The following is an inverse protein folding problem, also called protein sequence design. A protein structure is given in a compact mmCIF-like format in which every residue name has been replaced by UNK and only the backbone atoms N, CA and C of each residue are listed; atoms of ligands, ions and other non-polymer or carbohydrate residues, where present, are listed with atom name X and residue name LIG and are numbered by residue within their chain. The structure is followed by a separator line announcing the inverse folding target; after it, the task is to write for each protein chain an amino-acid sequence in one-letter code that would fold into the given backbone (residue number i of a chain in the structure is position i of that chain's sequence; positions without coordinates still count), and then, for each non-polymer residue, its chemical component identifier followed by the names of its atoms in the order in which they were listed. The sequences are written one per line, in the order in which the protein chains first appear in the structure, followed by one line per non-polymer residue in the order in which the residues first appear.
data_IF_343895250221
#
_entry.id   IF_343895250221
#
_cell.length_a   1.000
_cell.length_b   1.000
_cell.length_c   1.000
_cell.angle_alpha   90.00
_cell.angle_beta   90.00
_cell.angle_gamma   90.00
#
_symmetry.space_group_name_H-M   'P 1'
#
loop_
_entity.id
_entity.type
_entity.pdbx_description
1 polymer ?
#
# COMPACT_ATOMS: atom_id res chain seq x y z
N UNK A 1 -12.59 0.83 22.64
CA UNK A 1 -12.30 2.16 21.86
C UNK A 1 -13.64 2.47 20.43
N UNK A 2 -13.86 3.26 20.44
CA UNK A 2 -14.74 4.11 19.53
C UNK A 2 -14.35 3.88 18.04
N UNK A 3 -14.28 2.52 17.65
CA UNK A 3 -13.89 2.00 16.55
C UNK A 3 -14.86 3.01 15.06
N UNK A 4 -14.44 4.55 15.15
CA UNK A 4 -14.78 5.18 13.95
C UNK A 4 -13.36 5.16 12.81
N UNK A 5 -13.47 4.04 11.66
CA UNK A 5 -12.14 4.02 10.83
C UNK A 5 -11.94 5.59 10.36
N UNK A 6 -10.50 5.79 11.19
CA UNK A 6 -10.47 7.03 10.49
C UNK A 6 -10.49 7.23 8.92
N UNK A 7 -10.77 8.36 7.87
CA UNK A 7 -10.60 8.71 6.66
C UNK A 7 -9.43 8.82 5.83
N UNK A 8 -9.26 8.90 4.73
CA UNK A 8 -7.88 9.54 4.00
C UNK A 8 -8.27 10.97 4.48
N UNK A 9 -7.27 11.99 4.96
CA UNK A 9 -7.03 12.91 4.17
C UNK A 9 -5.99 14.08 3.84
N UNK A 10 -6.39 15.52 3.98
CA UNK A 10 -4.93 16.03 2.57
C UNK A 10 -5.26 16.52 3.88
N UNK A 11 -3.47 16.37 4.29
CA UNK A 11 -2.70 17.68 5.71
C UNK A 11 -2.69 18.93 5.05
N UNK A 12 -2.96 19.33 6.12
CA UNK A 12 -3.46 20.99 4.70
C UNK A 12 -1.54 22.10 5.12
N UNK A 13 -0.84 21.18 6.15
CA UNK A 13 0.47 21.42 6.10
C UNK A 13 1.42 21.28 4.85
N UNK A 14 1.13 19.76 4.70
CA UNK A 14 1.86 19.37 3.36
C UNK A 14 1.44 19.04 2.33
N UNK A 15 0.27 19.56 2.19
CA UNK A 15 -0.17 18.74 0.75
C UNK A 15 -0.70 17.45 0.94
N UNK A 16 0.00 16.30 1.13
CA UNK A 16 0.25 15.25 1.29
C UNK A 16 -1.11 14.37 1.31
N UNK A 17 -1.80 13.33 0.56
CA UNK A 17 -2.81 12.54 1.02
C UNK A 17 -2.59 11.72 2.12
N UNK A 18 -2.79 11.80 3.12
CA UNK A 18 -2.46 10.97 4.15
C UNK A 18 -3.28 9.84 4.82
N UNK A 19 -2.58 8.47 4.83
CA UNK A 19 -3.46 7.66 5.51
C UNK A 19 -3.30 7.49 6.92
N UNK A 20 -4.28 7.67 7.27
CA UNK A 20 -4.72 7.56 9.23
C UNK A 20 -3.42 6.27 9.54
N UNK A 21 -2.94 6.58 10.56
CA UNK A 21 -2.03 5.79 11.59
C UNK A 21 -3.10 4.89 12.07
N UNK A 22 -2.49 3.21 11.73
CA UNK A 22 -2.73 1.77 12.07
C UNK A 22 -1.89 1.76 13.25
N UNK A 23 -2.58 0.76 14.03
CA UNK A 23 -1.64 0.47 15.39
C UNK A 23 -0.70 -0.21 15.65
N UNK A 24 0.78 0.63 16.57
CA UNK A 24 1.83 0.28 16.08
C UNK A 24 2.52 -0.76 16.32
N UNK A 25 1.56 -1.83 17.15
CA UNK A 25 1.98 -3.09 17.24
C UNK A 25 1.93 -4.36 15.86
N UNK A 26 1.25 -3.69 14.43
CA UNK A 26 1.27 -4.01 13.63
C UNK A 26 2.26 -3.31 12.29
N UNK A 27 2.71 -2.30 13.05
CA UNK A 27 3.56 -1.87 11.89
C UNK A 27 4.48 -2.39 11.51
N UNK A 28 4.73 -2.34 9.72
CA UNK A 28 5.16 -2.72 8.79
C UNK A 28 6.63 -2.58 8.77
N UNK A 29 7.51 -3.47 9.12
CA UNK A 29 9.49 -3.17 8.47
C UNK A 29 9.42 -2.59 7.27
N UNK A 30 10.22 -1.78 6.61
CA UNK A 30 10.94 -1.68 5.38
C UNK A 30 12.17 -1.85 5.59
N UNK A 31 12.58 -2.51 4.05
CA UNK A 31 14.02 -2.77 4.14
C UNK A 31 14.60 -1.64 3.47
N UNK A 32 16.03 -1.74 4.22
CA UNK A 32 17.21 -1.22 4.00
C UNK A 32 17.94 -1.61 3.14
N UNK A 33 18.36 -1.05 2.02
CA UNK A 33 19.94 -1.05 1.66
C UNK A 33 20.97 0.15 1.74
N UNK A 34 22.18 -0.43 1.69
CA UNK A 34 23.48 0.36 1.61
C UNK A 34 22.85 1.86 1.35
N UNK A 35 22.94 2.09 -0.34
CA UNK A 35 22.72 2.64 -0.95
C UNK A 35 21.69 4.13 -0.13
N UNK A 36 20.63 3.87 0.82
CA UNK A 36 19.31 4.06 1.27
C UNK A 36 19.87 4.93 2.98
N UNK A 37 21.25 4.28 3.63
CA UNK A 37 21.88 4.52 4.79
C UNK A 37 21.77 5.83 5.09
N UNK A 38 22.85 6.56 4.57
CA UNK A 38 22.91 8.19 4.11
C UNK A 38 21.65 9.11 4.09
N UNK A 39 20.67 8.90 3.01
CA UNK A 39 19.29 9.58 3.28
C UNK A 39 19.01 9.20 4.67
N UNK A 40 18.49 7.88 4.94
CA UNK A 40 17.93 7.85 6.23
C UNK A 40 18.10 8.31 7.24
N UNK A 41 19.41 8.55 7.68
CA UNK A 41 20.20 9.21 9.05
C UNK A 41 19.93 10.93 8.43
N UNK A 42 20.37 10.89 7.57
CA UNK A 42 19.51 12.36 7.30
C UNK A 42 18.41 13.52 7.67
N UNK A 43 17.07 12.16 7.58
CA UNK A 43 16.25 12.39 7.49
C UNK A 43 15.66 12.04 8.89
N UNK A 44 16.28 11.30 9.63
CA UNK A 44 15.45 10.30 10.61
C UNK A 44 16.42 11.91 11.75
N UNK A 45 17.96 12.33 11.39
CA UNK A 45 18.36 13.25 12.60
C UNK A 45 17.88 14.94 12.43
N UNK A 46 17.05 14.47 11.08
CA UNK A 46 16.28 16.17 11.12
C UNK A 46 15.02 16.09 12.16
N UNK A 47 14.32 15.04 11.60
CA UNK A 47 13.15 14.96 12.29
C UNK A 47 13.23 14.65 13.87
N UNK A 48 14.22 13.81 14.43
CA UNK A 48 14.99 14.39 15.92
C UNK A 48 15.10 15.36 16.23
N UNK A 49 15.97 16.41 15.68
CA UNK A 49 16.10 18.02 15.99
C UNK A 49 14.78 18.57 15.87
N UNK A 50 13.80 18.62 15.17
CA UNK A 50 12.67 18.92 14.90
C UNK A 50 11.79 18.98 16.10
N UNK A 51 11.69 17.83 16.58
CA UNK A 51 10.79 17.14 17.83
C UNK A 51 11.17 17.61 18.97
N UNK A 52 13.00 17.42 18.98
CA UNK A 52 13.31 18.15 20.22
C UNK A 52 13.00 19.46 20.27
N UNK A 53 12.88 20.59 19.11
CA UNK A 53 12.92 21.62 19.07
C UNK A 53 11.38 22.28 19.25
N UNK A 54 10.25 21.44 19.27
CA UNK A 54 9.23 21.40 19.15
C UNK A 54 8.61 21.19 21.31
N UNK A 55 9.18 20.12 21.67
CA UNK A 55 9.54 19.95 22.79
C UNK A 55 9.80 20.89 23.87
N UNK A 56 10.71 21.68 23.45
CA UNK A 56 11.64 22.86 23.95
C UNK A 56 10.83 23.93 24.28
N UNK A 57 10.06 24.19 22.80
CA UNK A 57 9.14 25.33 22.63
C UNK A 57 7.57 24.80 23.54
N UNK A 58 7.84 24.66 24.27
CA UNK A 58 6.46 24.25 24.69
C UNK A 58 4.85 23.65 24.18
N UNK A 59 5.57 23.77 22.52
CA UNK A 59 4.58 22.61 21.78
C UNK A 59 4.36 21.19 22.07
N UNK A 60 3.54 20.56 22.79
CA UNK A 60 3.15 18.99 22.57
C UNK A 60 3.79 18.71 21.60
N UNK A 61 4.49 18.00 21.46
CA UNK A 61 4.58 16.60 19.83
C UNK A 61 3.41 16.13 19.82
N UNK A 62 3.06 15.47 19.06
CA UNK A 62 1.89 14.73 18.89
C UNK A 62 1.82 13.68 19.20
N UNK A 63 3.08 13.08 19.88
CA UNK A 63 3.31 12.04 20.61
C UNK A 63 4.83 12.52 21.50
N UNK A 64 4.44 12.63 23.15
CA UNK A 64 6.03 12.84 23.73
C UNK A 64 6.51 11.83 23.48
N UNK A 65 8.02 12.60 23.73
CA UNK A 65 8.98 11.11 23.42
C UNK A 65 8.90 10.82 25.03
N UNK A 66 7.97 10.04 25.21
CA UNK A 66 7.55 8.71 26.73
C UNK A 66 8.59 7.71 26.77
N UNK A 67 9.34 8.04 27.86
CA UNK A 67 10.80 6.96 28.10
C UNK A 67 10.22 5.54 28.36
N UNK A 68 8.65 5.39 27.97
CA UNK A 68 8.25 4.34 27.94
C UNK A 68 8.12 3.76 26.55
N UNK A 69 9.35 3.79 25.78
CA UNK A 69 9.75 2.87 24.22
C UNK A 69 9.77 4.88 23.38
N UNK A 70 10.90 4.79 23.31
CA UNK A 70 11.58 5.42 22.39
C UNK A 70 11.48 5.16 20.97
N UNK A 71 10.53 5.70 20.59
CA UNK A 71 10.10 5.88 19.38
C UNK A 71 9.98 7.35 19.09
N UNK A 72 10.77 7.78 17.58
CA UNK A 72 10.32 8.50 17.14
C UNK A 72 9.31 8.91 16.03
N UNK A 73 8.60 9.32 15.89
CA UNK A 73 7.24 9.48 15.28
C UNK A 73 7.66 10.19 14.20
N UNK A 74 7.10 9.86 12.84
CA UNK A 74 7.75 10.66 11.31
C UNK A 74 6.39 10.23 10.48
N UNK A 75 6.70 11.64 9.60
CA UNK A 75 5.81 10.87 8.19
C UNK A 75 6.63 10.74 7.10
N UNK A 76 6.31 9.55 6.63
CA UNK A 76 6.94 9.23 5.30
C UNK A 76 5.86 8.89 3.89
N UNK A 77 6.63 9.24 2.77
CA UNK A 77 5.76 8.84 1.56
C UNK A 77 5.86 7.55 1.10
N UNK A 78 4.78 7.13 0.52
CA UNK A 78 4.90 6.31 -0.53
C UNK A 78 4.72 6.10 -2.10
N UNK A 79 5.59 5.52 -2.76
CA UNK A 79 6.23 6.20 -3.89
C UNK A 79 5.25 4.41 -4.60
N UNK A 80 4.93 4.33 -5.36
CA UNK A 80 4.84 3.29 -6.38
C UNK A 80 6.32 3.16 -8.21
N UNK A 81 6.89 2.50 -7.65
CA UNK A 81 7.87 1.92 -8.55
C UNK A 81 7.70 1.02 -9.67
N UNK A 82 7.30 1.04 -10.69
CA UNK A 82 6.84 0.34 -11.44
C UNK A 82 8.31 0.23 -12.83
N UNK A 83 9.31 1.15 -12.68
CA UNK A 83 10.48 1.04 -13.34
C UNK A 83 11.59 0.87 -12.44
N UNK A 84 11.01 -0.34 -11.41
CA UNK A 84 12.22 -1.04 -10.48
C UNK A 84 12.06 -2.45 -11.28
N UNK A 85 13.48 -2.81 -11.85
CA UNK A 85 13.59 -3.86 -12.76
C UNK A 85 13.30 -5.24 -11.97
N UNK A 86 13.99 -5.16 -10.76
CA UNK A 86 13.50 -6.66 -9.81
C UNK A 86 11.90 -7.14 -9.57
N UNK A 87 11.43 -5.83 -9.39
CA UNK A 87 9.38 -5.81 -9.08
C UNK A 87 8.95 -4.64 -9.66
N UNK A 88 8.04 -4.69 -10.77
CA UNK A 88 7.34 -3.61 -10.90
C UNK A 88 5.94 -2.94 -10.42
N UNK A 89 6.09 -3.64 -9.26
CA UNK A 89 4.45 -3.90 -8.38
C UNK A 89 5.47 -2.78 -6.78
N UNK A 90 6.99 -2.82 -6.66
CA UNK A 90 7.62 -2.28 -5.79
C UNK A 90 7.07 -1.10 -5.05
N UNK A 91 6.83 -0.67 -4.22
CA UNK A 91 6.46 0.55 -3.45
C UNK A 91 7.78 0.92 -2.54
N UNK A 92 8.29 2.36 -2.98
CA UNK A 92 9.67 2.76 -2.26
C UNK A 92 8.54 3.52 -1.33
N UNK A 93 9.68 3.65 0.01
CA UNK A 93 9.57 4.55 0.96
C UNK A 93 9.96 5.97 0.62
N UNK A 94 10.17 6.95 0.93
CA UNK A 94 10.74 8.12 0.99
C UNK A 94 10.56 9.22 2.39
N UNK A 95 11.62 10.15 2.23
CA UNK A 95 11.18 10.82 2.93
C UNK A 95 10.09 12.13 2.55
N UNK A 96 9.32 12.59 2.90
CA UNK A 96 8.31 13.93 2.53
C UNK A 96 9.18 15.02 1.70
N UNK A 97 8.18 15.38 0.46
CA UNK A 97 8.72 16.51 -0.23
C UNK A 97 8.99 17.38 0.20
N UNK A 98 8.58 18.30 1.15
CA UNK A 98 9.25 19.69 2.02
C UNK A 98 10.86 19.09 2.77
N UNK A 99 11.06 17.85 2.22
CA UNK A 99 12.47 17.59 2.87
C UNK A 99 13.40 17.91 1.47
N UNK A 100 13.13 18.29 0.21
CA UNK A 100 13.27 18.91 -0.43
C UNK A 100 14.50 17.57 -1.54
N UNK A 101 15.06 17.74 -2.72
CA UNK A 101 15.46 16.86 -3.67
C UNK A 101 14.58 15.54 -4.61
N UNK A 102 15.20 15.09 -4.98
CA UNK A 102 14.43 14.22 -5.78
C UNK A 102 14.07 12.89 -5.23
N UNK A 103 13.28 12.53 -5.52
CA UNK A 103 12.71 10.58 -4.87
C UNK A 103 13.30 9.84 -4.74
N UNK A 104 14.64 9.72 -5.26
CA UNK A 104 15.96 8.69 -5.03
C UNK A 104 16.80 9.74 -4.14
N UNK A 105 16.82 11.04 -3.95
CA UNK A 105 18.00 11.24 -3.30
C UNK A 105 17.22 11.26 -1.60
N UNK A 106 15.97 11.19 -1.55
CA UNK A 106 15.10 10.65 -0.51
C UNK A 106 14.33 9.17 -0.44
N UNK A 107 15.03 8.39 -0.95
CA UNK A 107 15.10 6.95 -0.89
C UNK A 107 14.85 6.36 0.51
N UNK A 108 14.67 6.00 0.99
CA UNK A 108 14.57 5.17 2.44
C UNK A 108 14.29 3.99 3.23
N UNK A 109 14.25 2.97 1.63
CA UNK A 109 13.97 1.61 1.17
C UNK A 109 12.74 1.46 0.25
N UNK A 110 13.00 0.13 0.71
CA UNK A 110 11.27 -0.32 -0.10
C UNK A 110 10.14 -1.33 0.89
N UNK A 111 9.19 -1.36 0.86
CA UNK A 111 8.54 -2.23 1.27
C UNK A 111 8.52 -3.43 1.27
N UNK A 112 8.56 -4.50 2.09
CA UNK A 112 9.18 -6.05 1.63
C UNK A 112 7.77 -6.72 0.68
N UNK A 113 8.61 -7.47 -0.21
CA UNK A 113 7.10 -7.95 -1.43
C UNK A 113 6.12 -8.83 -0.49
N UNK A 114 6.55 -9.73 0.72
CA UNK A 114 5.38 -9.93 1.54
C UNK A 114 4.02 -9.17 1.49
N UNK A 115 4.51 -8.10 2.37
CA UNK A 115 3.63 -7.01 2.62
C UNK A 115 2.44 -5.79 1.21
N UNK A 116 3.23 -6.10 0.16
CA UNK A 116 2.68 -5.45 -1.45
C UNK A 116 1.31 -6.80 -1.89
N UNK A 117 1.53 -8.20 -1.22
CA UNK A 117 0.94 -8.91 -1.54
C UNK A 117 -0.66 -8.59 -1.30
N UNK A 118 -0.88 -8.28 0.15
CA UNK A 118 -2.23 -7.76 0.41
C UNK A 118 -2.72 -5.96 -0.03
N UNK A 119 -1.20 -5.32 0.54
CA UNK A 119 -1.44 -3.94 0.70
C UNK A 119 -1.16 -3.03 -0.59
N UNK A 120 -0.51 -4.03 -1.54
CA UNK A 120 0.35 -2.98 -2.61
C UNK A 120 -0.69 -2.61 -3.80
N UNK A 121 -1.45 -3.37 -4.32
CA UNK A 121 -3.13 -2.43 -5.24
C UNK A 121 -3.48 -1.50 -4.02
N UNK A 122 -4.36 -1.47 -3.33
CA UNK A 122 -4.59 -0.19 -2.53
C UNK A 122 -3.68 0.83 -2.57
N UNK A 123 -2.33 1.13 -2.19
CA UNK A 123 -1.52 1.78 -1.95
C UNK A 123 -1.07 2.00 -3.21
N UNK A 124 -1.26 1.63 -4.49
CA UNK A 124 -0.62 2.34 -5.75
C UNK A 124 -1.89 2.96 -6.34
N UNK A 125 -3.14 2.39 -6.30
CA UNK A 125 -4.42 3.24 -6.43
C UNK A 125 -4.15 4.44 -5.87
N UNK A 126 -4.23 4.34 -4.19
CA UNK A 126 -4.28 5.56 -3.90
C UNK A 126 -3.10 6.96 -4.14
N UNK A 127 -2.03 5.91 -4.73
CA UNK A 127 -0.85 7.03 -5.21
C UNK A 127 -1.47 7.40 -6.48
N UNK A 128 -2.16 6.99 -7.54
CA UNK A 128 -2.47 7.82 -8.74
C UNK A 128 -3.41 7.81 -8.96
N UNK A 129 -4.22 8.07 -7.68
CA UNK A 129 -5.99 8.47 -7.58
C UNK A 129 -5.76 9.96 -7.61
N UNK A 130 -4.65 10.51 -6.99
CA UNK A 130 -4.93 12.25 -7.40
C UNK A 130 -3.42 12.83 -7.84
N UNK A 131 -2.82 13.74 -8.24
CA UNK A 131 -1.22 14.51 -8.08
C UNK A 131 -0.70 14.62 -7.21
N UNK A 132 -1.39 14.19 -5.75
CA UNK A 132 -0.88 14.42 -4.07
C UNK A 132 0.27 13.44 -3.78
N UNK A 133 0.98 13.57 -3.89
CA UNK A 133 1.55 13.09 -2.85
C UNK A 133 1.59 11.98 -1.39
N UNK A 134 1.49 10.69 -1.69
CA UNK A 134 0.68 9.51 -1.12
C UNK A 134 1.56 9.27 0.13
N UNK A 135 0.91 9.96 1.96
CA UNK A 135 2.03 9.85 2.71
C UNK A 135 1.34 9.10 3.83
N UNK A 136 2.26 8.26 4.77
CA UNK A 136 1.80 7.28 5.72
C UNK A 136 2.62 8.10 7.50
N UNK A 137 1.95 7.33 7.99
CA UNK A 137 2.58 7.47 9.51
C UNK A 137 3.74 6.28 9.79
N UNK A 138 4.66 6.85 10.36
CA UNK A 138 5.58 5.55 10.74
C UNK A 138 6.38 6.06 12.17
N UNK A 139 7.10 4.68 12.29
CA UNK A 139 7.96 5.22 13.51
C UNK A 139 9.30 4.70 13.86
N UNK A 140 10.26 5.12 13.96
CA UNK A 140 11.46 4.39 14.52
C UNK A 140 12.50 4.64 15.50
N UNK A 141 12.69 3.36 16.27
CA UNK A 141 13.09 2.81 17.36
C UNK A 141 14.25 4.07 17.45
N UNK A 142 14.19 4.29 18.50
CA UNK A 142 15.98 5.39 19.30
C UNK A 142 16.12 5.33 20.52
N UNK A 143 17.31 4.24 20.63
CA UNK A 143 18.23 4.28 21.90
C UNK A 143 19.26 5.30 21.99
N UNK A 144 19.38 5.98 23.13
CA UNK A 144 20.46 6.82 23.68
C UNK A 144 21.43 5.92 23.98
N UNK A 145 22.72 6.27 23.35
CA UNK A 145 23.82 5.46 23.12
C UNK A 145 24.46 5.74 24.64
N UNK A 146 24.12 4.95 25.52
CA UNK A 146 25.13 4.84 27.18
C UNK A 146 26.63 4.49 26.83
N UNK A 147 27.60 5.49 27.30
CA UNK A 147 29.02 5.27 27.12
C UNK A 147 29.18 4.29 28.13
N UNK A 148 28.37 3.62 28.18
CA UNK A 148 29.06 2.62 29.91
C UNK A 148 27.98 1.17 29.81
N UNK A 149 27.36 1.05 28.72
CA UNK A 149 26.93 -0.43 28.13
C UNK A 149 27.32 -0.77 27.21
N UNK A 150 29.06 -0.14 26.65
CA UNK A 150 29.37 -0.58 25.30
C UNK A 150 30.85 -1.93 26.26
N UNK A 151 30.18 -2.92 26.21
CA UNK A 151 30.59 -4.07 26.56
C UNK A 151 31.76 -4.05 25.20
N UNK A 152 33.40 -3.68 25.10
CA UNK A 152 34.06 -3.47 24.16
C UNK A 152 33.97 -4.06 23.59
N UNK A 153 33.58 -5.73 23.47
CA UNK A 153 34.06 -6.50 22.68
C UNK A 153 33.01 -6.70 21.57
N UNK A 154 32.09 -6.12 21.09
CA UNK A 154 31.13 -6.01 19.95
C UNK A 154 30.48 -4.77 19.18
N UNK A 155 31.53 -4.02 19.50
CA UNK A 155 31.38 -2.21 18.74
C UNK A 155 32.75 -2.51 18.51
N UNK A 156 32.45 -2.72 16.37
CA UNK A 156 33.58 -2.05 15.95
C UNK A 156 33.86 -0.74 15.44
N UNK A 157 34.26 0.43 15.50
CA UNK A 157 34.17 1.20 15.07
C UNK A 157 34.65 1.41 13.55
N UNK A 158 35.15 0.64 12.96
CA UNK A 158 35.39 0.26 11.67
C UNK A 158 33.86 -0.68 10.99
N UNK A 159 33.35 -0.30 11.50
CA UNK A 159 32.22 -1.07 10.75
C UNK A 159 31.55 -0.35 10.20
N UNK A 160 31.39 0.12 9.25
CA UNK A 160 30.27 0.90 8.95
C UNK A 160 29.29 0.61 8.78
N UNK A 161 28.50 -0.31 8.98
CA UNK A 161 26.74 -0.55 9.18
C UNK A 161 26.63 -0.47 10.80
N UNK A 162 27.68 -0.57 11.67
CA UNK A 162 27.41 0.15 12.85
C UNK A 162 26.91 1.42 12.94
N UNK A 163 28.16 2.08 12.37
CA UNK A 163 28.24 4.08 12.46
C UNK A 163 26.61 4.41 11.55
N UNK A 164 26.82 3.81 10.38
CA UNK A 164 25.15 3.95 9.53
C UNK A 164 23.92 4.21 10.16
N UNK A 165 23.87 4.15 11.71
CA UNK A 165 22.80 3.69 12.58
C UNK A 165 22.88 4.63 13.30
N UNK A 166 23.66 5.75 13.36
CA UNK A 166 23.33 6.64 14.66
C UNK A 166 22.82 8.06 14.08
N UNK A 167 22.55 8.85 14.91
CA UNK A 167 22.02 9.98 14.87
C UNK A 167 22.24 10.62 16.04
N UNK A 168 22.74 12.20 16.19
CA UNK A 168 23.25 12.90 17.22
C UNK A 168 21.97 14.00 17.53
N UNK A 169 21.56 14.25 18.85
CA UNK A 169 20.33 15.06 19.61
C UNK A 169 20.85 16.48 19.42
N UNK A 170 20.23 17.25 19.39
CA UNK A 170 20.73 18.49 19.73
C UNK A 170 21.66 19.16 20.82
N UNK A 171 21.13 18.00 22.04
CA UNK A 171 22.34 18.46 23.18
C UNK A 171 23.48 17.62 23.16
N UNK A 172 23.80 17.19 22.30
CA UNK A 172 25.20 15.92 21.38
C UNK A 172 25.12 14.59 21.91
N UNK A 173 23.97 14.17 22.44
CA UNK A 173 23.33 12.48 22.56
C UNK A 173 23.31 11.92 21.60
N UNK A 174 23.75 10.68 21.41
CA UNK A 174 24.13 10.14 20.51
C UNK A 174 23.23 8.81 20.37
N UNK A 175 22.45 8.47 19.52
CA UNK A 175 21.29 8.00 19.32
C UNK A 175 21.49 6.30 18.51
N UNK A 176 21.45 5.35 18.96
CA UNK A 176 20.93 4.36 17.84
C UNK A 176 19.82 4.71 17.01
N UNK A 177 19.75 4.07 15.71
CA UNK A 177 18.56 4.00 15.01
C UNK A 177 17.93 2.70 14.82
N UNK A 178 16.65 2.23 14.78
CA UNK A 178 16.57 0.99 13.45
C UNK A 178 15.53 1.49 12.60
N UNK A 179 15.34 0.39 12.00
CA UNK A 179 14.64 0.93 10.99
C UNK A 179 12.93 1.55 10.88
N UNK A 180 12.44 1.88 9.79
CA UNK A 180 11.45 2.71 9.93
C UNK A 180 10.19 1.53 10.23
N UNK A 181 9.30 1.48 10.54
CA UNK A 181 8.12 1.28 10.85
C UNK A 181 7.25 1.93 10.39
N UNK A 182 6.44 1.31 9.48
CA UNK A 182 5.17 1.71 8.71
C UNK A 182 3.75 1.52 9.14
N UNK A 183 3.02 2.60 9.94
CA UNK A 183 1.95 2.31 10.92
C UNK A 183 0.63 2.47 9.80
N UNK A 184 0.83 1.43 9.05
CA UNK A 184 -0.69 1.30 7.87
C UNK A 184 -1.82 0.68 8.90
N UNK A 185 -3.21 0.94 8.32
CA UNK A 185 -4.30 0.36 8.61
C UNK A 185 -3.89 -1.31 8.50
N UNK A 186 -5.39 -2.04 8.99
CA UNK A 186 -5.23 -3.36 8.81
C UNK A 186 -6.22 -3.59 6.77
N UNK A 187 -5.44 -4.30 6.46
CA UNK A 187 -5.54 -3.84 4.75
C UNK A 187 -6.72 -4.19 4.14
N UNK A 188 -8.29 -4.71 5.28
CA UNK A 188 -9.61 -4.42 4.81
C UNK A 188 -9.92 -2.76 5.19
N UNK A 189 -9.12 -2.63 6.28
CA UNK A 189 -9.74 -1.13 6.18
C UNK A 189 -9.20 0.06 5.57
N UNK A 190 -7.13 -0.19 4.97
CA UNK A 190 -6.65 0.56 4.01
C UNK A 190 -7.60 0.79 2.75
N UNK A 191 -7.89 -1.03 2.39
CA UNK A 191 -8.95 -1.08 0.99
C UNK A 191 -10.30 -0.43 1.24
N UNK A 192 -10.93 -0.79 1.98
CA UNK A 192 -12.10 0.07 2.11
C UNK A 192 -11.97 2.28 2.00
N UNK A 193 -10.58 2.19 2.49
CA UNK A 193 -10.65 3.87 2.74
C UNK A 193 -10.11 4.34 1.07
N UNK A 194 -9.72 3.23 0.25
CA UNK A 194 -8.91 3.55 -1.15
C UNK A 194 -10.36 3.73 -1.82
N UNK A 195 -11.15 2.57 -2.17
CA UNK A 195 -12.50 3.08 -2.47
C UNK A 195 -13.16 4.29 -1.86
N UNK A 196 -13.50 4.25 -0.73
CA UNK A 196 -14.07 5.42 -0.77
C UNK A 196 -13.28 6.80 -1.41
N UNK A 197 -12.51 7.07 -0.79
CA UNK A 197 -11.17 7.96 -1.56
C UNK A 197 -11.50 8.47 -3.08
N UNK A 198 -11.42 6.87 -3.66
CA UNK A 198 -11.49 7.19 -5.55
C UNK A 198 -12.90 6.99 -5.86
N UNK A 199 -14.16 7.00 -4.84
CA UNK A 199 -15.37 7.54 -5.24
C UNK A 199 -15.66 8.71 -5.09
N UNK A 200 -14.87 9.51 -4.30
CA UNK A 200 -14.60 10.86 -3.92
C UNK A 200 -13.84 11.53 -4.85
N UNK A 201 -13.19 10.90 -5.29
CA UNK A 201 -12.50 11.97 -6.17
C UNK A 201 -12.77 11.66 -7.84
N UNK A 202 -13.49 10.08 -8.08
CA UNK A 202 -13.79 10.23 -9.40
C UNK A 202 -15.53 9.09 -9.35
N UNK A 203 -16.14 9.52 -9.00
CA UNK A 203 -17.50 8.92 -8.90
C UNK A 203 -18.37 8.28 -9.58
N UNK A 204 -17.41 8.53 -10.83
CA UNK A 204 -18.10 8.07 -11.99
C UNK A 204 -17.19 6.86 -12.80
N UNK A 205 -16.01 7.20 -12.21
CA UNK A 205 -15.09 5.76 -12.54
C UNK A 205 -15.62 4.33 -12.14
N UNK A 206 -15.72 3.64 -13.18
CA UNK A 206 -15.90 2.10 -12.21
C UNK A 206 -14.27 2.07 -11.85
N UNK A 207 -14.29 1.79 -9.97
CA UNK A 207 -13.41 1.41 -9.71
C UNK A 207 -12.81 -0.15 -9.83
N UNK A 208 -11.84 -0.59 -10.27
CA UNK A 208 -11.41 -2.06 -10.35
C UNK A 208 -10.98 -2.68 -8.84
N UNK A 209 -12.40 -2.97 -8.00
CA UNK A 209 -12.28 -3.03 -6.51
C UNK A 209 -11.03 -4.27 -6.44
N UNK A 210 -9.71 -3.92 -6.00
CA UNK A 210 -9.15 -5.18 -4.91
C UNK A 210 -9.11 -6.34 -5.65
N UNK A 211 -7.74 -6.36 -6.08
CA UNK A 211 -7.60 -7.79 -6.13
C UNK A 211 -7.44 -9.04 -5.66
N UNK A 212 -8.37 -9.88 -5.35
CA UNK A 212 -8.27 -10.95 -4.71
C UNK A 212 -8.11 -11.87 -5.65
N UNK A 213 -6.66 -12.80 -4.74
CA UNK A 213 -6.02 -13.55 -5.38
C UNK A 213 -7.12 -14.91 -4.95
N UNK A 214 -6.64 -15.91 -6.03
CA UNK A 214 -7.31 -17.33 -5.69
C UNK A 214 -6.97 -18.24 -6.73
N UNK A 215 -7.09 -19.32 -6.51
CA UNK A 215 -6.39 -20.50 -6.98
C UNK A 215 -7.04 -20.71 -8.35
N UNK A 216 -6.18 -20.77 -9.52
CA UNK A 216 -6.75 -21.58 -10.65
C UNK A 216 -7.81 -22.65 -10.34
N UNK A 217 -9.16 -23.73 -10.74
CA UNK A 217 -9.41 -24.37 -10.95
C UNK A 217 -8.62 -25.46 -12.07
N UNK A 218 -8.49 -26.73 -11.54
CA UNK A 218 -7.30 -27.46 -11.75
C UNK A 218 -7.76 -27.42 -13.97
N UNK A 219 -6.87 -26.89 -14.99
CA UNK A 219 -6.75 -26.79 -16.43
C UNK A 219 -7.65 -25.73 -16.71
N UNK A 220 -8.14 -24.85 -15.96
CA UNK A 220 -8.53 -23.94 -15.88
C UNK A 220 -7.55 -22.63 -16.73
N UNK A 221 -6.79 -22.45 -16.22
CA UNK A 221 -5.33 -21.25 -16.69
C UNK A 221 -5.11 -21.94 -18.32
N UNK A 222 -5.34 -23.28 -18.46
CA UNK A 222 -4.56 -23.61 -19.85
C UNK A 222 -5.61 -23.31 -20.86
N UNK A 223 -6.63 -23.57 -20.18
CA UNK A 223 -8.08 -22.89 -21.36
C UNK A 223 -8.68 -22.18 -21.34
N UNK A 224 -8.46 -21.31 -20.38
CA UNK A 224 -8.83 -19.37 -20.69
C UNK A 224 -7.33 -19.16 -21.49
N UNK A 225 -6.34 -19.37 -21.56
CA UNK A 225 -5.09 -18.97 -22.47
C UNK A 225 -5.72 -19.79 -24.24
N UNK A 226 -6.19 -20.56 -24.17
CA UNK A 226 -6.46 -21.35 -25.36
C UNK A 226 -7.61 -20.18 -25.98
N UNK A 227 -8.63 -19.79 -25.17
CA UNK A 227 -10.06 -18.79 -25.42
C UNK A 227 -9.15 -16.90 -25.72
N UNK A 228 -8.07 -16.84 -24.96
CA UNK A 228 -8.21 -15.45 -24.77
C UNK A 228 -6.57 -14.99 -24.91
N UNK A 229 -5.67 -14.63 -25.64
CA UNK A 229 -4.29 -13.93 -25.48
C UNK A 229 -4.43 -13.16 -24.45
N UNK A 230 -5.26 -12.08 -23.84
CA UNK A 230 -5.48 -10.72 -22.80
C UNK A 230 -5.21 -11.50 -21.51
N UNK A 231 -4.02 -10.47 -20.44
CA UNK A 231 -3.70 -11.01 -19.52
C UNK A 231 -4.42 -10.30 -18.69
N UNK A 232 -5.31 -9.40 -18.70
CA UNK A 232 -6.65 -9.43 -18.41
C UNK A 232 -7.97 -9.42 -19.06
N UNK A 233 -9.22 -9.58 -18.35
CA UNK A 233 -10.12 -9.87 -18.99
C UNK A 233 -11.07 -10.07 -17.86
N UNK A 234 -12.77 -9.79 -18.34
CA UNK A 234 -13.91 -9.54 -17.76
C UNK A 234 -14.33 -11.05 -17.14
N UNK A 235 -14.72 -10.98 -16.12
CA UNK A 235 -15.05 -12.54 -15.71
C UNK A 235 -16.60 -12.25 -15.11
N UNK A 236 -17.65 -13.04 -14.90
CA UNK A 236 -18.50 -12.82 -13.91
C UNK A 236 -18.42 -13.64 -12.82
N UNK A 237 -18.80 -13.29 -11.53
CA UNK A 237 -18.94 -13.76 -10.18
C UNK A 237 -19.96 -14.72 -10.29
N UNK A 238 -20.51 -15.79 -9.70
CA UNK A 238 -21.51 -15.94 -9.71
C UNK A 238 -21.42 -16.98 -7.95
N UNK A 239 -22.73 -16.44 -7.31
CA UNK A 239 -23.01 -16.90 -6.08
C UNK A 239 -23.57 -18.72 -6.06
N UNK A 240 -23.26 -19.75 -5.65
CA UNK A 240 -23.37 -20.78 -5.97
C UNK A 240 -23.39 -21.46 -4.75
N UNK A 241 -24.77 -21.28 -3.48
CA UNK A 241 -24.36 -22.03 -2.76
C UNK A 241 -24.42 -21.45 -1.58
N UNK A 242 -22.64 -21.95 -0.81
CA UNK A 242 -21.89 -20.74 0.24
C UNK A 242 -20.84 -20.69 -0.56
N UNK A 243 -20.77 -20.45 -1.70
CA UNK A 243 -19.40 -20.40 -2.59
C UNK A 243 -19.85 -19.17 -3.60
N UNK A 244 -18.47 -18.81 -4.01
CA UNK A 244 -18.51 -17.73 -5.30
C UNK A 244 -17.81 -17.88 -6.49
N UNK A 245 -18.55 -18.15 -7.92
CA UNK A 245 -17.54 -18.92 -8.80
C UNK A 245 -17.08 -17.66 -9.34
N UNK A 246 -16.43 -17.76 -10.30
CA UNK A 246 -15.51 -17.09 -11.33
C UNK A 246 -15.54 -17.78 -12.36
N UNK A 247 -16.10 -17.22 -13.24
CA UNK A 247 -16.11 -17.56 -14.88
C UNK A 247 -16.06 -16.34 -15.89
N UNK A 248 -14.79 -17.32 -16.83
CA UNK A 248 -15.01 -16.07 -18.04
C UNK A 248 -15.81 -17.04 -19.18
N UNK A 249 -17.25 -16.18 -19.45
CA UNK A 249 -17.72 -17.12 -20.17
C UNK A 249 -18.72 -18.04 -19.44
N UNK A 250 -18.50 -19.32 -19.87
CA UNK A 250 -18.82 -20.48 -19.37
C UNK A 250 -17.66 -21.40 -18.47
N UNK A 251 -16.29 -20.67 -18.45
CA UNK A 251 -15.18 -21.24 -18.22
C UNK A 251 -15.43 -21.44 -16.66
N UNK A 252 -15.58 -21.88 -15.59
CA UNK A 252 -14.79 -21.42 -14.41
C UNK A 252 -13.56 -21.83 -14.00
N UNK A 253 -13.83 -20.26 -13.99
CA UNK A 253 -11.96 -20.05 -13.64
C UNK A 253 -11.23 -20.82 -12.23
N UNK A 254 -12.15 -20.29 -11.32
CA UNK A 254 -11.98 -20.40 -9.69
C UNK A 254 -12.94 -20.45 -8.88
N UNK A 255 -12.92 -21.29 -7.52
CA UNK A 255 -14.21 -21.08 -6.74
C UNK A 255 -13.19 -20.22 -5.15
N UNK A 256 -14.04 -19.06 -5.23
CA UNK A 256 -14.09 -18.26 -3.92
C UNK A 256 -15.19 -19.22 -2.74
N UNK A 257 -14.58 -20.11 -1.58
CA UNK A 257 -14.97 -20.75 -0.40
C UNK A 257 -14.68 -19.68 0.67
N UNK A 258 -15.72 -19.68 1.11
CA UNK A 258 -16.03 -19.09 2.54
C UNK A 258 -14.84 -20.13 3.98
N UNK A 259 -13.36 -19.69 3.44
CA UNK A 259 -12.99 -20.17 4.11
C UNK A 259 -12.41 -19.34 5.75
N UNK A 260 -11.97 -20.21 6.81
CA UNK A 260 -12.12 -19.42 8.38
C UNK A 260 -11.83 -18.00 8.49
N UNK A 261 -11.81 -17.13 7.31
CA UNK A 261 -11.13 -15.61 8.09
C UNK A 261 -12.14 -14.73 6.79
N UNK A 262 -13.01 -14.31 7.23
CA UNK A 262 -14.23 -13.96 6.70
C UNK A 262 -14.07 -12.79 5.70
N UNK A 263 -13.13 -12.81 4.90
CA UNK A 263 -12.45 -12.07 3.56
C UNK A 263 -13.65 -12.16 2.99
N UNK A 264 -13.66 -13.79 2.06
CA UNK A 264 -14.80 -14.09 0.82
C UNK A 264 -16.03 -13.81 1.36
N UNK A 265 -16.14 -13.55 2.61
CA UNK A 265 -17.66 -13.75 2.96
C UNK A 265 -18.37 -12.35 2.73
N UNK A 266 -17.69 -11.22 2.34
CA UNK A 266 -18.18 -9.60 2.17
C UNK A 266 -18.24 -10.15 0.70
N UNK A 267 -17.32 -10.27 -0.04
CA UNK A 267 -17.10 -10.52 -1.40
C UNK A 267 -18.57 -11.53 -1.58
N UNK A 268 -18.84 -12.38 -1.18
CA UNK A 268 -19.80 -13.50 -1.13
C UNK A 268 -21.35 -12.78 -0.86
N UNK A 269 -21.72 -12.11 0.05
CA UNK A 269 -22.68 -11.32 0.47
C UNK A 269 -22.95 -9.97 -0.51
N UNK A 270 -21.85 -9.49 -1.04
CA UNK A 270 -22.20 -8.28 -1.81
C UNK A 270 -22.58 -8.61 -2.89
N UNK A 271 -22.25 -9.88 -3.93
CA UNK A 271 -23.01 -10.44 -4.94
C UNK A 271 -24.29 -11.32 -4.82
N UNK A 272 -24.26 -11.89 -3.57
CA UNK A 272 -25.57 -12.24 -2.85
C UNK A 272 -26.65 -11.46 -3.57
N UNK A 273 -26.05 -9.99 -2.94
CA UNK A 273 -27.25 -8.98 -2.55
C UNK A 273 -27.46 -8.14 -4.04
N UNK A 274 -26.76 -8.31 -5.15
CA UNK A 274 -26.79 -8.36 -6.38
C UNK A 274 -27.73 -8.95 -7.53
N UNK A 275 -28.41 -9.60 -6.29
CA UNK A 275 -28.89 -11.20 -7.11
C UNK A 275 -28.49 -12.29 -7.61
N UNK A 276 -26.74 -12.45 -6.93
CA UNK A 276 -26.29 -13.36 -6.80
C UNK A 276 -25.65 -13.84 -8.26
N UNK A 277 -25.28 -12.85 -8.76
CA UNK A 277 -24.45 -12.46 -10.04
C UNK A 277 -23.52 -10.91 -10.36
N UNK A 278 -22.29 -11.03 -10.43
CA UNK A 278 -21.30 -9.39 -10.71
C UNK A 278 -20.95 -10.02 -11.56
N UNK A 279 -19.97 -8.56 -11.96
CA UNK A 279 -18.84 -9.01 -13.03
C UNK A 279 -17.89 -8.15 -12.20
N UNK A 280 -16.31 -9.17 -12.78
CA UNK A 280 -15.14 -8.45 -12.48
C UNK A 280 -14.85 -8.25 -13.32
N UNK A 281 -13.19 -7.49 -13.26
CA UNK A 281 -11.98 -8.08 -14.07
C UNK A 281 -11.01 -9.19 -13.66
N UNK A 282 -10.57 -9.66 -14.25
CA UNK A 282 -9.45 -10.41 -13.68
C UNK A 282 -8.24 -10.58 -14.76
N UNK A 283 -7.04 -10.60 -13.76
CA UNK A 283 -5.96 -10.62 -14.42
C UNK A 283 -4.96 -11.90 -13.97
N UNK A 284 -4.17 -12.68 -15.00
CA UNK A 284 -3.48 -13.80 -14.79
C UNK A 284 -1.99 -13.56 -14.03
N UNK A 285 -1.60 -13.79 -13.26
CA UNK A 285 -0.31 -13.15 -11.95
C UNK A 285 0.51 -14.15 -11.64
N UNK A 286 1.48 -15.09 -12.26
CA UNK A 286 2.29 -15.66 -11.60
C UNK A 286 1.39 -17.10 -11.38
N UNK A 287 0.59 -17.50 -12.19
CA UNK A 287 -0.11 -18.57 -11.60
C UNK A 287 -1.64 -18.46 -10.76
N UNK A 288 -1.74 -17.27 -10.10
CA UNK A 288 -3.35 -17.17 -9.51
C UNK A 288 -3.49 -16.35 -9.60
N UNK A 289 -4.91 -16.35 -9.93
CA UNK A 289 -5.94 -15.31 -10.67
C UNK A 289 -6.48 -14.49 -9.94
N UNK A 290 -6.24 -12.92 -10.07
CA UNK A 290 -6.23 -11.59 -9.24
C UNK A 290 -7.43 -11.51 -9.47
N UNK A 291 -8.53 -11.72 -9.02
CA UNK A 291 -9.45 -10.73 -9.60
C UNK A 291 -10.53 -9.09 -8.78
N UNK A 292 -10.52 -8.35 -9.60
CA UNK A 292 -10.88 -7.07 -9.36
C UNK A 292 -12.57 -6.94 -9.62
N UNK A 293 -13.12 -6.94 -8.75
CA UNK A 293 -14.68 -6.84 -8.47
C UNK A 293 -15.23 -5.42 -8.82
N UNK A 294 -16.18 -5.18 -9.79
CA UNK A 294 -16.38 -3.96 -10.38
C UNK A 294 -17.69 -3.59 -9.44
N UNK A 295 -17.88 -2.13 -9.22
CA UNK A 295 -19.15 -1.82 -8.65
C UNK A 295 -20.23 -2.31 -9.61
N UNK A 296 -20.85 -3.58 -9.39
CA UNK A 296 -22.35 -3.48 -9.17
C UNK A 296 -23.71 -2.82 -9.53
N UNK A 297 -23.54 -2.33 -11.23
CA UNK A 297 -24.85 -1.97 -11.93
C UNK A 297 -24.90 -3.53 -12.45
N UNK A 298 -26.35 -4.29 -11.63
CA UNK A 298 -26.82 -5.86 -12.21
C UNK A 298 -26.89 -5.28 -14.10
N UNK A 299 -26.77 -6.09 -15.07
CA UNK A 299 -27.41 -6.58 -16.04
C UNK A 299 -28.49 -6.50 -16.17
N UNK A 300 -29.13 -5.04 -16.68
CA UNK A 300 -30.16 -5.42 -17.31
C UNK A 300 -30.29 -6.45 -18.36
N UNK A 301 -31.15 -7.30 -17.45
CA UNK A 301 -31.40 -8.41 -18.93
C UNK A 301 -32.15 -8.13 -19.99
N UNK A 302 -31.68 -7.09 -20.97
CA UNK A 302 -32.65 -6.32 -22.03
C UNK A 302 -31.67 -5.98 -22.84
N UNK A 303 -30.04 -6.12 -22.99
CA UNK A 303 -29.51 -5.96 -24.40
C UNK A 303 -29.29 -6.93 -25.16
N UNK A 304 -30.07 -7.99 -25.47
CA UNK A 304 -29.85 -8.95 -26.66
C UNK A 304 -30.05 -8.14 -27.63
N UNK A 305 -28.43 -7.59 -28.69
CA UNK A 305 -28.35 -7.30 -29.65
C UNK A 305 -28.59 -8.31 -30.72
N UNK A 306 -30.01 -8.74 -31.04
CA UNK A 306 -30.50 -9.64 -32.34
C UNK A 306 -30.94 -8.56 -33.00
N UNK A 307 -29.66 -8.04 -34.13
CA UNK A 307 -30.34 -7.86 -35.24
C UNK A 307 -30.54 -8.69 -36.03
N UNK A 308 -32.09 -9.03 -36.58
CA UNK A 308 -32.56 -9.29 -37.70
C UNK A 308 -34.30 -9.00 -37.88
N UNK A 309 -34.55 -8.93 -38.13
CA UNK A 309 -36.09 -8.36 -38.76
C UNK A 309 -37.13 -9.85 -38.57
N UNK A 310 -38.30 -9.41 -38.10
CA UNK A 310 -39.74 -9.03 -38.56
C UNK A 310 -40.56 -8.66 -37.31
N UNK A 311 -41.77 -8.43 -37.75
CA UNK A 311 -43.31 -8.53 -37.49
C UNK A 311 -43.44 -8.34 -36.04
N UNK A 312 -44.22 -7.03 -35.73
CA UNK A 312 -45.65 -6.79 -34.90
C UNK A 312 -46.31 -7.37 -34.88
N UNK A 313 -47.20 -8.23 -34.05
CA UNK A 313 -48.38 -8.06 -33.10
C UNK A 313 -48.64 -8.90 -32.09
N UNK A 314 -49.52 -8.69 -31.29
CA UNK A 314 -50.86 -8.13 -30.96
C UNK A 314 -50.69 -8.76 -29.51
N UNK A 315 -51.62 -7.81 -28.23
CA UNK A 315 -52.44 -8.44 -27.38
C UNK A 315 -52.24 -9.36 -26.57
N UNK A 316 -51.94 -9.56 -25.07
CA UNK A 316 -53.48 -8.60 -23.98
C UNK A 316 -53.30 -9.59 -22.38
N UNK A 317 -53.19 -8.81 -21.63
CA UNK A 317 -54.29 -9.22 -19.98
C UNK A 317 -53.55 -10.23 -19.76
N UNK A 318 -53.52 -10.56 -18.20
CA UNK A 318 -54.49 -9.58 -17.10
C UNK A 318 -54.15 -10.31 -15.92
N UNK A 319 -54.65 -9.25 -14.83
CA UNK A 319 -54.89 -9.30 -13.40
C UNK A 319 -54.77 -10.93 -12.77
N UNK A 320 -53.61 -10.88 -11.42
CA UNK A 320 -54.66 -11.40 -10.47
C UNK A 320 -53.60 -11.34 -8.78
N UNK A 321 -54.19 -10.55 -8.13
CA UNK A 321 -53.34 -10.94 -6.73
C UNK A 321 -54.40 -11.65 -5.51
N UNK A 322 -54.74 -12.61 -4.82
CA UNK A 322 -53.78 -11.48 -3.32
C UNK A 322 -53.42 -12.70 -2.65
N UNK A 323 -53.04 -11.99 -0.95
CA UNK A 323 -52.46 -12.19 0.07
C UNK A 323 -53.64 -12.65 0.88
N UNK A 324 -53.21 -13.71 2.12
CA UNK A 324 -52.44 -13.26 3.24
C UNK A 324 -51.66 -14.08 4.22
N UNK A 325 -51.77 -13.72 5.21
CA UNK A 325 -51.40 -14.04 6.83
C UNK A 325 -50.57 -15.00 7.55
N UNK A 326 -49.98 -14.39 8.72
CA UNK A 326 -49.69 -14.40 10.11
C UNK A 326 -48.85 -15.86 9.88
N UNK A 327 -47.51 -15.60 10.88
CA UNK A 327 -47.74 -15.77 12.69
C UNK A 327 -46.66 -15.07 13.37
N UNK A 328 -47.28 -14.74 14.39
CA UNK A 328 -45.36 -14.28 15.66
C UNK A 328 -45.08 -15.78 16.00
N UNK A 329 -43.82 -15.67 16.34
CA UNK A 329 -43.20 -16.47 16.68
C UNK A 329 -41.58 -16.05 18.23
N UNK A 330 -41.96 -15.33 18.90
CA UNK A 330 -41.08 -15.33 19.83
C UNK A 330 -40.57 -16.60 20.57
N UNK A 331 -38.97 -15.91 20.66
CA UNK A 331 -37.85 -17.31 21.56
C UNK A 331 -36.91 -16.29 21.90
N UNK A 332 -36.62 -16.26 22.65
CA UNK A 332 -35.32 -16.05 23.61
C UNK A 332 -34.38 -17.41 23.65
N UNK A 333 -33.52 -17.74 23.90
CA UNK A 333 -32.26 -18.31 24.10
C UNK A 333 -31.51 -17.70 24.21
N UNK A 334 -30.98 -17.78 25.26
CA UNK A 334 -29.56 -17.21 26.10
C UNK A 334 -28.64 -18.56 26.32
N UNK A 335 -27.76 -18.66 25.46
CA UNK A 335 -26.44 -19.19 26.07
C UNK A 335 -25.39 -19.00 26.39
N UNK A 336 -24.93 -19.29 27.47
CA UNK A 336 -23.38 -19.20 28.07
C UNK A 336 -22.23 -19.58 27.64
N UNK A 337 -20.92 -18.85 27.39
CA UNK A 337 -19.86 -19.91 27.44
C UNK A 337 -19.65 -19.76 28.91
N UNK A 338 -18.77 -21.03 29.16
CA UNK A 338 -17.95 -21.34 29.91
C UNK A 338 -16.67 -20.96 29.51
N UNK A 339 -15.82 -20.31 30.27
CA UNK A 339 -14.10 -20.61 30.31
C UNK A 339 -14.01 -21.64 31.25
N UNK A 340 -12.80 -22.65 30.90
CA UNK A 340 -11.68 -22.98 31.92
C UNK A 340 -10.12 -23.20 31.08
N UNK A 341 -9.30 -22.63 32.19
CA UNK A 341 -8.04 -22.05 32.23
C UNK A 341 -7.20 -23.16 32.11
N UNK A 342 -5.59 -22.93 32.05
CA UNK A 342 -4.42 -23.50 32.81
C UNK A 342 -4.16 -24.66 32.12
N UNK A 343 -2.84 -24.69 30.82
CA UNK A 343 -1.11 -24.61 31.28
C UNK A 343 -1.01 -26.29 31.62
N UNK A 344 0.40 -26.43 30.95
CA UNK A 344 1.03 -27.12 31.10
C UNK A 344 2.59 -27.07 30.63
N UNK A 345 3.54 -27.00 30.39
CA UNK A 345 4.46 -26.79 30.48
C UNK A 345 5.47 -28.15 30.12
N UNK A 346 6.07 -28.67 28.99
CA UNK A 346 7.17 -29.76 28.88
C UNK A 346 8.20 -29.49 27.55
N UNK A 347 9.16 -30.24 27.61
CA UNK A 347 10.15 -29.10 27.22
C UNK A 347 11.27 -29.56 25.47
N UNK A 348 11.80 -28.82 25.39
CA UNK A 348 12.75 -29.48 24.14
C UNK A 348 13.24 -30.69 24.14
N UNK A 349 12.59 -31.30 22.73
CA UNK A 349 13.59 -32.48 22.19
C UNK A 349 14.96 -32.16 21.04
N UNK A 350 15.73 -32.23 21.62
CA UNK A 350 16.72 -32.03 20.96
C UNK A 350 16.25 -32.06 18.91
N UNK A 351 17.14 -32.06 18.36
CA UNK A 351 17.51 -32.30 17.08
C UNK A 351 18.89 -32.49 17.04
N UNK A 352 18.92 -33.64 16.33
CA UNK A 352 20.59 -34.31 15.80
C UNK A 352 21.42 -33.60 14.51
N UNK A 353 22.23 -32.98 15.15
CA UNK A 353 23.00 -32.52 13.52
C UNK A 353 23.16 -33.10 12.18
N UNK A 354 23.68 -33.07 11.35
CA UNK A 354 23.74 -33.41 10.25
C UNK A 354 24.95 -33.83 9.59
N UNK A 355 25.35 -35.54 9.32
CA UNK A 355 26.67 -35.67 9.10
C UNK A 355 27.31 -34.47 8.03
N UNK A 356 28.51 -34.20 8.68
CA UNK A 356 29.61 -33.92 7.58
C UNK A 356 30.16 -34.71 5.86
N UNK A 357 29.62 -34.30 5.48
CA UNK A 357 30.42 -34.76 3.71
C UNK A 357 31.83 -34.21 3.87
N UNK A 358 32.68 -35.07 2.75
CA UNK A 358 34.14 -34.70 2.73
C UNK A 358 34.24 -34.01 1.84
N UNK A 359 35.84 -33.56 2.33
CA UNK A 359 36.17 -32.70 1.27
C UNK A 359 36.60 -33.30 -0.19
N UNK A 360 36.28 -32.62 -1.69
CA UNK A 360 36.89 -33.36 -2.76
C UNK A 360 37.66 -31.94 -3.69
N UNK A 361 38.46 -32.25 -4.42
CA UNK A 361 39.78 -31.26 -4.40
C UNK A 361 39.71 -29.90 -5.84
N UNK A 362 40.36 -28.77 -5.02
CA UNK A 362 40.40 -28.07 -5.74
C UNK A 362 40.94 -28.15 -7.62
N UNK A 363 39.98 -27.49 -8.98
CA UNK A 363 40.84 -27.20 -10.29
C UNK A 363 41.28 -25.79 -10.12
N UNK A 364 42.25 -25.67 -9.93
CA UNK A 364 42.04 -24.25 -10.73
C UNK A 364 42.61 -24.25 -12.60
N UNK A 365 41.41 -23.78 -12.97
CA UNK A 365 41.58 -23.45 -14.37
C UNK A 365 41.62 -21.83 -14.93
N UNK A 366 42.42 -21.43 -15.33
CA UNK A 366 42.68 -20.09 -15.87
C UNK A 366 42.14 -19.61 -17.04
N UNK A 367 41.42 -18.56 -16.92
CA UNK A 367 40.76 -18.15 -18.10
C UNK A 367 40.51 -16.49 -17.54
N UNK A 368 41.57 -15.98 -18.66
CA UNK A 368 42.06 -14.75 -18.94
C UNK A 368 41.32 -13.80 -19.24
N UNK A 369 40.61 -12.73 -19.42
CA UNK A 369 39.83 -11.45 -19.95
C UNK A 369 40.74 -11.16 -21.30
N UNK A 370 39.82 -11.49 -22.45
CA UNK A 370 39.72 -10.33 -23.37
C UNK A 370 39.13 -9.62 -23.71
N UNK A 371 39.73 -8.80 -23.49
CA UNK A 371 39.66 -6.84 -23.52
C UNK A 371 38.49 -6.71 -25.13
N UNK A 372 37.82 -6.82 -25.16
CA UNK A 372 37.30 -6.56 -26.60
C UNK A 372 36.79 -4.73 -26.37
N UNK A 373 37.67 -3.33 -27.13
CA UNK A 373 37.39 -2.47 -26.78
C UNK A 373 36.85 -2.15 -28.19
N UNK A 374 35.60 -1.50 -27.76
CA UNK A 374 34.78 -0.75 -28.43
C UNK A 374 34.81 0.76 -28.84
N UNK A 375 34.74 0.73 -30.07
CA UNK A 375 35.11 2.33 -30.30
C UNK A 375 34.16 3.49 -29.99
N UNK A 376 34.59 4.65 -29.48
CA UNK A 376 33.52 5.70 -29.11
C UNK A 376 33.20 6.21 -30.16
N UNK A 377 31.81 6.83 -30.15
CA UNK A 377 30.92 7.43 -31.14
C UNK A 377 31.69 9.08 -30.81
N UNK A 378 32.36 9.76 -32.40
CA UNK A 378 32.45 11.20 -32.43
C UNK A 378 31.59 12.04 -31.80
N UNK A 379 32.02 13.60 -31.32
CA UNK A 379 31.04 13.97 -30.85
C UNK A 379 30.63 15.02 -31.94
N UNK A 380 29.29 15.26 -31.65
CA UNK A 380 28.67 16.25 -32.38
C UNK A 380 28.52 17.36 -31.99
N UNK A 381 28.95 18.48 -32.94
CA UNK A 381 29.03 20.06 -32.66
C UNK A 381 27.96 20.45 -32.27
N UNK A 382 27.93 21.43 -31.12
CA UNK A 382 26.59 22.01 -30.79
C UNK A 382 26.53 23.61 -31.74
N UNK A 383 25.74 23.69 -32.22
CA UNK A 383 25.15 25.14 -32.93
C UNK A 383 25.31 26.19 -31.58
N UNK A 384 26.29 27.13 -31.70
CA UNK A 384 26.23 28.89 -31.43
C UNK A 384 24.79 29.16 -31.07
N UNK A 385 24.77 30.02 -30.24
CA UNK A 385 23.89 30.94 -29.72
C UNK A 385 24.00 32.51 -30.78
N UNK A 386 22.58 33.14 -31.27
CA UNK A 386 22.85 34.50 -30.87
C UNK A 386 22.42 35.52 -29.76
N UNK A 387 23.17 36.43 -29.59
CA UNK A 387 22.85 37.18 -28.82
C UNK A 387 21.92 38.67 -28.92
N UNK A 388 21.36 39.22 -27.86
CA UNK A 388 21.31 41.02 -28.05
C UNK A 388 19.61 40.90 -28.58
N UNK A 389 18.81 41.70 -27.09
CA UNK A 389 18.42 43.15 -27.71
C UNK A 389 17.44 43.28 -26.95
N UNK A 390 17.70 44.26 -25.57
CA UNK A 390 17.62 45.32 -25.62
C UNK A 390 16.05 46.03 -24.41
N UNK A 391 16.06 46.76 -23.74
CA UNK A 391 14.90 47.19 -22.58
C UNK A 391 14.04 48.17 -23.53
N UNK A 392 12.82 48.80 -23.20
CA UNK A 392 13.32 49.67 -22.36
C UNK A 392 12.29 50.12 -21.08
N UNK A 393 12.81 50.64 -20.39
CA UNK A 393 11.90 51.33 -18.89
C UNK A 393 11.08 52.32 -19.18
N UNK A 394 9.79 52.12 -18.57
CA UNK A 394 9.27 53.86 -17.86
C UNK A 394 8.41 53.18 -16.47
N UNK A 395 8.33 53.57 -15.29
CA UNK A 395 8.54 54.73 -14.45
C UNK A 395 7.02 54.89 -14.03
N UNK A 396 7.08 55.04 -13.30
CA UNK A 396 6.15 55.96 -12.26
C UNK A 396 4.62 55.91 -12.07
N UNK A 397 4.00 56.41 -10.80
CA UNK A 397 3.26 56.69 -9.59
C UNK A 397 2.06 55.82 -9.31
N UNK A 398 2.32 55.71 -8.06
CA UNK A 398 1.71 56.56 -6.87
C UNK A 398 0.31 57.13 -6.77
N UNK A 399 -0.06 56.33 -6.03
CA UNK A 399 -1.24 56.67 -4.96
C UNK A 399 -1.56 56.21 -3.74
N UNK A 400 -1.63 57.16 -3.07
CA UNK A 400 -2.03 56.94 -1.22
C UNK A 400 -3.19 56.36 -1.25
N UNK A 401 -3.56 55.73 0.24
CA UNK A 401 -4.47 56.24 1.04
C UNK A 401 -5.59 55.28 0.94
N UNK A 402 -6.41 54.63 1.85
CA UNK A 402 -7.14 54.51 3.47
C UNK A 402 -7.59 53.44 4.41
N UNK A 403 -7.20 53.57 5.40
CA UNK A 403 -8.07 52.96 6.59
C UNK A 403 -9.32 53.98 6.66
N UNK A 404 -10.48 52.83 7.21
CA UNK A 404 -11.14 53.30 8.38
C UNK A 404 -11.16 51.89 9.05
N UNK A 405 -10.77 51.68 10.81
CA UNK A 405 -11.45 52.10 11.63
C UNK A 405 -12.70 51.10 11.55
N UNK A 406 -12.78 49.63 12.52
CA UNK A 406 -13.06 49.42 14.10
C UNK A 406 -14.86 49.88 14.20
N UNK A 407 -15.40 48.85 14.25
CA UNK A 407 -16.79 48.97 14.64
C UNK A 407 -17.12 47.35 15.48
N UNK A 408 -16.96 48.11 17.25
CA UNK A 408 -17.68 46.93 18.02
C UNK A 408 -18.95 47.24 17.89
N UNK A 409 -20.55 46.26 18.38
CA UNK A 409 -21.44 46.32 19.22
C UNK A 409 -21.34 45.16 19.76
#
# INVERSE_FOLDING_TARGET
MDGTPQSITVNPATGMLMIPAGEPKFALGVGLWDDTLEPFNTFIQRELLDAERQERNGNPSPAPLTLEGERLHVTVQLLPRPDNDYNPHAISVAAPPWHGGTHFERHLGYMYDRNLVSLGAALRSLATLTDRPLGCHAFVGITPCHRDEWDEDEYDPDDPEDAAHRVRGANGTEYRIGGPRLMLPWWEDLQKMAVDCARAVHPKQILGFIGHWTSWEPGAREALAQRTHDKEFAVTLRVEQQVVRVYYQDLCLSTLETGYAGYFDRTIQQVRELGGTATAQAEDHHGALQLFIEDSTPLTTGSTQTSILHGQNHLQTEDTAPTPANANGTTRSTSRYPCHPHADRAPALGQPSPPEEPDAPHSLEHCAPSTSARPAPPPTASPSRPATSSAPTTSAACSTARRPEAGRR
#
